data_IF_153825466254
#
_entry.id   IF_153825466254
#
_cell.length_a   1.000
_cell.length_b   1.000
_cell.length_c   1.000
_cell.angle_alpha   90.00
_cell.angle_beta   90.00
_cell.angle_gamma   90.00
#
_symmetry.space_group_name_H-M   'P 1'
#
loop_
_entity.id
_entity.type
_entity.pdbx_description
1 polymer ?
#
# COMPACT_ATOMS: atom_id res chain seq x y z
N UNK A 1 -19.85 13.87 16.44
CA UNK A 1 -19.50 13.85 15.78
C UNK A 1 -18.76 13.22 14.81
N UNK A 2 -18.76 13.41 13.26
CA UNK A 2 -18.32 12.47 12.54
C UNK A 2 -16.77 12.73 12.08
N UNK A 3 -16.12 11.62 12.53
CA UNK A 3 -14.91 11.72 11.80
C UNK A 3 -14.76 10.97 10.80
N UNK A 4 -14.04 11.41 10.01
CA UNK A 4 -13.80 11.02 8.62
C UNK A 4 -12.50 11.10 8.52
N UNK A 5 -11.71 9.48 8.17
CA UNK A 5 -10.38 9.14 7.62
C UNK A 5 -9.91 9.48 6.41
N UNK A 6 -8.72 10.42 6.43
CA UNK A 6 -8.49 10.57 5.29
C UNK A 6 -6.88 9.46 5.20
N UNK A 7 -6.47 9.33 5.87
CA UNK A 7 -4.88 8.57 5.43
C UNK A 7 -5.18 7.21 6.78
N UNK A 8 -4.28 6.01 6.75
CA UNK A 8 -4.22 4.99 7.35
C UNK A 8 -3.04 4.39 6.67
N UNK A 9 -2.57 3.69 8.04
CA UNK A 9 -1.30 2.84 7.72
C UNK A 9 -1.42 1.42 7.97
N UNK A 10 -0.59 0.28 7.29
CA UNK A 10 -0.36 -0.66 7.81
C UNK A 10 1.15 -1.39 7.88
N UNK A 11 1.62 -2.19 8.64
CA UNK A 11 2.76 -3.10 8.25
C UNK A 11 3.92 -1.67 9.60
N UNK A 12 5.28 -2.20 9.24
CA UNK A 12 6.27 -1.88 9.55
C UNK A 12 7.84 -1.40 9.05
N UNK A 13 8.29 -0.51 9.27
CA UNK A 13 9.61 -0.26 8.47
C UNK A 13 10.95 -1.06 9.17
N UNK A 14 10.39 -2.36 9.40
CA UNK A 14 11.64 -2.89 10.02
C UNK A 14 12.17 -4.02 9.26
N UNK A 15 13.13 -5.04 8.86
CA UNK A 15 13.82 -5.83 8.08
C UNK A 15 12.80 -6.42 7.79
N UNK A 16 12.97 -6.92 6.12
CA UNK A 16 12.05 -8.02 5.56
C UNK A 16 10.44 -7.56 5.76
N UNK A 17 10.53 -6.02 6.22
CA UNK A 17 8.67 -5.67 6.26
C UNK A 17 8.87 -4.81 5.10
N UNK A 18 7.05 -3.89 5.17
CA UNK A 18 6.97 -2.58 4.43
C UNK A 18 6.18 -1.96 5.37
N UNK A 19 6.26 -0.43 5.45
CA UNK A 19 5.18 -0.02 5.61
C UNK A 19 3.88 0.43 4.59
N UNK A 20 2.66 0.15 4.49
CA UNK A 20 2.00 0.44 3.59
C UNK A 20 1.38 2.29 4.38
N UNK A 21 1.62 3.47 3.64
CA UNK A 21 0.20 4.48 4.39
C UNK A 21 -0.38 4.57 2.87
N UNK A 22 -1.66 5.13 2.86
CA UNK A 22 -2.41 5.87 1.66
C UNK A 22 -3.47 6.65 2.33
N UNK A 23 -4.12 7.32 1.33
CA UNK A 23 -4.46 8.53 1.56
C UNK A 23 -5.62 8.71 0.22
N UNK A 24 -7.04 9.10 0.50
CA UNK A 24 -7.80 9.00 -0.67
C UNK A 24 -7.48 10.35 -1.31
N UNK A 25 -7.75 10.44 -2.90
CA UNK A 25 -6.77 11.14 -4.12
C UNK A 25 -8.11 11.14 -5.29
N UNK A 26 -8.09 11.64 -5.72
CA UNK A 26 -8.75 12.29 -7.45
C UNK A 26 -8.59 10.91 -8.32
N UNK A 27 -7.21 10.87 -7.75
CA UNK A 27 -6.45 9.43 -9.33
C UNK A 27 -5.71 8.95 -8.20
N UNK A 28 -5.17 7.63 -9.00
CA UNK A 28 -4.61 6.70 -8.46
C UNK A 28 -3.17 7.16 -8.71
N UNK A 29 -2.15 7.25 -7.55
CA UNK A 29 -0.54 7.51 -7.40
C UNK A 29 0.44 6.63 -6.77
N UNK A 30 1.10 5.97 -6.88
CA UNK A 30 1.98 4.97 -6.20
C UNK A 30 3.28 5.07 -6.04
N UNK A 31 4.17 5.88 -4.99
CA UNK A 31 5.47 6.09 -4.47
C UNK A 31 6.23 4.98 -3.53
N UNK A 32 7.03 4.78 -4.36
CA UNK A 32 8.04 3.34 -3.64
C UNK A 32 9.06 3.98 -3.11
N UNK A 33 9.69 4.21 -1.92
CA UNK A 33 10.92 3.62 -1.75
C UNK A 33 11.24 2.49 -0.98
N UNK A 34 12.34 1.78 -1.62
CA UNK A 34 12.91 0.31 -0.83
C UNK A 34 14.39 0.10 -1.58
N UNK A 35 14.36 -0.38 0.11
CA UNK A 35 16.09 -1.14 -0.23
C UNK A 35 16.63 -1.67 -1.23
N UNK A 36 15.44 -2.11 -1.97
CA UNK A 36 16.08 -3.00 -3.00
C UNK A 36 15.73 -2.44 -4.27
N UNK A 37 14.85 -1.02 -4.55
CA UNK A 37 14.45 -0.80 -5.44
C UNK A 37 15.13 -1.33 -7.06
N UNK A 38 16.37 -0.60 -6.58
CA UNK A 38 17.66 -0.53 -8.69
C UNK A 38 16.96 -2.41 -8.93
N UNK A 39 16.74 -3.32 -7.67
CA UNK A 39 16.55 -4.83 -8.05
C UNK A 39 14.83 -5.12 -8.59
N UNK A 40 14.16 -4.50 -7.42
CA UNK A 40 12.73 -5.02 -7.27
C UNK A 40 11.53 -4.23 -7.24
N UNK A 41 12.05 -2.82 -8.17
CA UNK A 41 11.25 -1.62 -7.60
C UNK A 41 9.57 -1.96 -8.42
N UNK A 42 10.16 -2.50 -10.07
CA UNK A 42 9.05 -2.96 -11.16
C UNK A 42 8.63 -4.14 -10.17
N UNK A 43 8.89 -5.16 -9.96
CA UNK A 43 8.01 -6.00 -8.97
C UNK A 43 7.08 -5.95 -7.52
N UNK A 44 7.67 -4.66 -7.46
CA UNK A 44 6.78 -4.08 -6.20
C UNK A 44 5.86 -3.22 -6.59
N UNK A 45 5.95 -2.43 -7.94
CA UNK A 45 4.97 -1.20 -8.45
C UNK A 45 3.48 -2.12 -9.09
N UNK A 46 4.10 -3.47 -9.40
CA UNK A 46 3.21 -4.72 -10.27
C UNK A 46 2.34 -5.47 -8.71
N UNK A 47 3.18 -5.77 -8.07
CA UNK A 47 2.24 -6.76 -6.48
C UNK A 47 0.97 -5.15 -6.34
N UNK A 48 1.35 -4.08 -6.11
CA UNK A 48 0.60 -2.77 -5.84
C UNK A 48 -0.35 -2.68 -6.57
N UNK A 49 -0.11 -2.48 -8.06
CA UNK A 49 -1.30 -2.14 -9.08
C UNK A 49 -2.26 -3.38 -9.13
N UNK A 50 -1.80 -4.97 -8.67
CA UNK A 50 -2.48 -6.51 -8.78
C UNK A 50 -3.69 -6.03 -7.98
N UNK A 51 -2.88 -6.17 -7.01
CA UNK A 51 -3.57 -6.17 -5.24
C UNK A 51 -4.61 -5.08 -5.17
N UNK A 52 -4.45 -3.67 -5.51
CA UNK A 52 -5.35 -2.48 -5.83
C UNK A 52 -6.57 -3.18 -7.00
N UNK A 53 -5.81 -3.89 -7.90
CA UNK A 53 -7.34 -3.89 -9.11
C UNK A 53 -8.00 -5.26 -8.82
N UNK A 54 -7.24 -6.18 -7.88
CA UNK A 54 -8.22 -7.20 -6.89
C UNK A 54 -9.44 -6.66 -6.31
N UNK A 55 -8.70 -5.33 -5.15
CA UNK A 55 -9.38 -5.26 -4.16
C UNK A 55 -10.77 -3.90 -5.17
N UNK A 56 -10.59 -3.49 -6.48
CA UNK A 56 -11.14 -2.27 -7.51
C UNK A 56 -11.21 -1.19 -6.61
N UNK A 57 -10.09 -0.69 -5.77
CA UNK A 57 -9.96 0.20 -5.44
C UNK A 57 -8.98 1.04 -6.12
N UNK A 58 -8.77 2.49 -6.49
CA UNK A 58 -8.24 3.07 -7.57
C UNK A 58 -8.29 4.48 -7.40
N UNK A 59 -8.87 5.33 -6.14
CA UNK A 59 -8.80 7.05 -5.88
C UNK A 59 -8.12 7.20 -4.89
N UNK A 60 -6.63 6.34 -4.86
CA UNK A 60 -5.95 6.85 -3.70
C UNK A 60 -4.66 6.99 -4.05
N UNK A 61 -3.81 7.69 -2.80
CA UNK A 61 -2.56 7.71 -3.52
C UNK A 61 -1.50 6.53 -2.14
N UNK A 62 -0.86 6.01 -2.78
CA UNK A 62 0.10 4.89 -1.65
C UNK A 62 1.16 5.27 -1.79
N UNK A 63 1.91 5.25 -0.91
CA UNK A 63 3.03 5.37 -0.11
C UNK A 63 3.58 4.25 0.30
N UNK A 64 4.76 3.38 -0.10
CA UNK A 64 5.31 2.46 0.44
C UNK A 64 6.74 2.42 0.65
N UNK A 65 6.67 2.31 2.06
CA UNK A 65 8.41 2.33 2.84
C UNK A 65 8.70 0.16 2.84
N UNK A 66 9.78 0.06 1.91
CA UNK A 66 10.01 -1.54 1.59
C UNK A 66 11.29 -1.64 2.32
N UNK A 67 11.47 -2.85 3.17
CA UNK A 67 12.82 -3.09 4.13
C UNK A 67 12.66 -4.60 3.24
N UNK A 68 12.59 -5.05 1.99
CA UNK A 68 12.42 -6.70 1.42
C UNK A 68 11.56 -7.70 1.90
N UNK A 69 10.21 -6.65 2.21
CA UNK A 69 8.93 -7.82 2.25
C UNK A 69 8.72 -8.55 0.74
N UNK A 70 8.11 -9.88 1.35
CA UNK A 70 8.00 -10.69 0.44
C UNK A 70 6.79 -10.41 -0.41
N UNK A 71 6.49 -10.55 -1.61
CA UNK A 71 5.33 -9.76 -2.26
C UNK A 71 3.53 -10.64 -1.90
N UNK A 72 3.64 -11.46 -0.84
CA UNK A 72 2.06 -12.03 0.27
C UNK A 72 2.14 -10.76 1.10
N UNK A 73 3.80 -10.32 1.96
CA UNK A 73 3.33 -9.00 2.61
C UNK A 73 3.26 -7.89 2.81
N UNK A 74 3.50 -7.75 1.52
CA UNK A 74 3.24 -6.26 0.37
C UNK A 74 1.68 -6.38 0.40
N UNK A 75 1.36 -7.27 -0.14
CA UNK A 75 -0.44 -7.31 -0.55
C UNK A 75 -1.14 -7.46 0.78
N UNK A 76 -0.60 -8.06 1.63
CA UNK A 76 -1.15 -7.77 3.13
C UNK A 76 -1.77 -6.66 3.93
N UNK A 77 -0.37 -6.15 3.48
CA UNK A 77 -0.42 -4.94 4.32
C UNK A 77 -0.80 -3.52 3.52
N UNK A 78 -1.18 -3.44 2.23
CA UNK A 78 -2.04 -3.23 1.29
C UNK A 78 -3.55 -3.12 1.52
N UNK A 79 -3.77 -4.42 1.28
CA UNK A 79 -5.36 -4.84 1.88
C UNK A 79 -5.81 -4.20 3.44
N UNK A 80 -4.48 -4.50 4.37
CA UNK A 80 -5.05 -3.82 5.43
C UNK A 80 -5.41 -2.40 5.77
N UNK A 81 -4.47 -2.01 5.23
CA UNK A 81 -4.31 -0.41 5.18
C UNK A 81 -5.71 -0.08 4.28
N UNK A 82 -6.38 -0.21 3.03
CA UNK A 82 -7.25 -0.22 2.56
C UNK A 82 -8.64 -0.54 4.03
N UNK A 83 -8.76 -1.51 4.09
CA UNK A 83 -9.38 -1.96 5.27
C UNK A 83 -9.73 -0.95 6.04
N UNK A 84 -8.60 -0.35 6.46
CA UNK A 84 -8.39 0.59 8.14
C UNK A 84 -8.96 2.30 7.54
N UNK A 85 -8.76 2.64 6.22
CA UNK A 85 -9.16 3.86 5.81
C UNK A 85 -10.40 3.15 5.17
N UNK A 86 -11.34 2.59 5.06
CA UNK A 86 -12.30 2.01 4.98
C UNK A 86 -13.03 2.30 3.20
N UNK A 87 -12.19 1.79 2.31
CA UNK A 87 -12.21 1.81 1.04
C UNK A 87 -12.06 0.42 0.69
N UNK A 88 -12.45 -0.28 1.33
CA UNK A 88 -12.12 -1.96 1.20
C UNK A 88 -13.07 -2.36 2.32
N UNK A 89 -13.66 -2.92 2.11
CA UNK A 89 -14.52 -4.03 3.04
C UNK A 89 -15.06 -5.82 2.60
N UNK A 90 -14.13 -6.11 3.21
CA UNK A 90 -14.58 -7.89 3.31
C UNK A 90 -15.78 -8.17 2.90
#
# INVERSE_FOLDING_TARGET
MIFIKTTASAGTFESNDCLVTIKNAETLSIEIESVVFDQFGDQIHEVVLKTLKTLNVKNIHVYIKDKGALDYTLAARIITACKRLGVYHD
#
